data_IF_465120248049
#
_entry.id   IF_465120248049
#
_cell.length_a   1.000
_cell.length_b   1.000
_cell.length_c   1.000
_cell.angle_alpha   90.00
_cell.angle_beta   90.00
_cell.angle_gamma   90.00
#
_symmetry.space_group_name_H-M   'P 1'
#
loop_
_entity.id
_entity.type
_entity.pdbx_description
1 polymer ?
#
# COMPACT_ATOMS: atom_id res chain seq x y z
N UNK A 1 27.47 12.70 14.60
CA UNK A 1 27.72 13.62 14.61
C UNK A 1 27.44 14.94 13.29
N UNK A 2 27.68 13.92 12.45
CA UNK A 2 27.07 14.85 11.07
C UNK A 2 25.73 14.70 10.46
N UNK A 3 24.36 14.58 11.44
CA UNK A 3 22.91 14.94 11.37
C UNK A 3 22.31 15.77 12.15
N UNK A 4 22.73 17.18 12.25
CA UNK A 4 22.48 17.99 13.43
C UNK A 4 21.00 18.46 12.43
N UNK A 5 19.90 18.07 12.07
CA UNK A 5 18.84 18.59 12.69
C UNK A 5 18.68 18.70 13.43
N UNK A 6 17.55 19.46 13.84
CA UNK A 6 16.89 19.47 15.67
C UNK A 6 15.90 18.31 14.86
N UNK A 7 15.81 17.10 15.30
CA UNK A 7 14.80 16.36 14.55
C UNK A 7 13.57 16.89 15.61
N UNK A 8 12.83 17.46 15.66
CA UNK A 8 11.02 16.62 16.38
C UNK A 8 11.30 15.72 15.93
N UNK A 9 10.06 15.28 16.59
CA UNK A 9 8.64 14.09 15.86
C UNK A 9 7.40 14.28 15.05
N UNK A 10 6.93 13.60 13.55
CA UNK A 10 5.62 13.86 13.57
C UNK A 10 4.77 12.90 14.15
N UNK A 11 3.36 12.82 14.25
CA UNK A 11 2.78 11.37 15.29
C UNK A 11 3.23 10.55 14.23
N UNK A 12 2.75 10.36 13.06
CA UNK A 12 3.32 9.35 11.52
C UNK A 12 4.57 8.69 11.65
N UNK A 13 5.81 9.41 12.60
CA UNK A 13 6.98 9.34 12.26
C UNK A 13 7.11 8.39 12.87
N UNK A 14 6.41 8.35 14.69
CA UNK A 14 6.64 7.88 15.80
C UNK A 14 5.86 6.11 15.53
N UNK A 15 5.05 6.20 14.96
CA UNK A 15 4.27 5.22 14.87
C UNK A 15 4.69 4.42 13.58
N UNK A 16 5.60 4.48 12.73
CA UNK A 16 6.88 3.11 12.34
C UNK A 16 7.44 3.02 13.46
N UNK A 17 7.95 3.32 14.26
CA UNK A 17 8.58 2.79 15.40
C UNK A 17 7.94 2.18 16.59
N UNK A 18 6.65 1.68 15.92
CA UNK A 18 5.09 1.04 17.16
C UNK A 18 5.39 1.60 18.77
N UNK A 19 6.34 3.02 18.36
CA UNK A 19 6.43 3.81 19.35
C UNK A 19 5.25 4.70 20.04
N UNK A 20 3.83 4.37 18.98
CA UNK A 20 2.39 5.39 19.30
C UNK A 20 1.38 3.93 19.74
N UNK A 21 0.66 4.82 20.94
CA UNK A 21 -0.46 4.30 21.38
C UNK A 21 -2.05 5.19 20.96
N UNK A 22 -2.62 4.35 20.08
CA UNK A 22 -3.72 4.53 19.30
C UNK A 22 -4.83 4.84 20.81
N UNK A 23 -5.07 4.57 21.68
CA UNK A 23 -6.37 4.22 22.33
C UNK A 23 -5.70 6.24 23.31
N UNK A 24 -4.77 6.32 23.84
CA UNK A 24 -4.50 7.18 24.50
C UNK A 24 -4.10 8.73 23.56
N UNK A 25 -3.66 8.42 22.25
CA UNK A 25 -2.99 9.05 21.41
C UNK A 25 -2.06 10.36 22.05
N UNK A 26 -0.83 9.07 22.21
CA UNK A 26 0.65 9.66 22.84
C UNK A 26 1.05 8.82 22.61
N UNK A 27 2.79 8.96 23.00
CA UNK A 27 3.60 7.82 23.26
C UNK A 27 3.28 6.55 23.98
N UNK A 28 3.30 5.63 23.11
CA UNK A 28 3.26 4.23 24.09
C UNK A 28 4.72 3.99 25.07
N UNK A 29 3.91 4.59 26.55
CA UNK A 29 5.58 4.46 27.43
C UNK A 29 5.44 2.81 27.40
N UNK A 30 4.27 1.89 27.73
CA UNK A 30 4.62 0.84 28.37
C UNK A 30 5.33 -0.09 27.05
N UNK A 31 5.76 0.50 26.04
CA UNK A 31 6.69 -0.54 25.07
C UNK A 31 7.83 0.40 25.59
N UNK A 32 8.55 1.43 25.92
CA UNK A 32 9.62 2.04 26.24
C UNK A 32 10.16 1.35 27.24
N UNK A 33 9.01 1.32 28.34
CA UNK A 33 9.47 0.67 29.81
C UNK A 33 9.89 -0.69 29.35
N UNK A 34 9.39 -1.50 28.57
CA UNK A 34 9.08 -2.83 28.29
C UNK A 34 10.59 -3.29 28.11
N UNK A 35 10.75 -2.43 27.24
CA UNK A 35 12.56 -2.15 26.35
C UNK A 35 13.37 -1.62 27.48
N UNK A 36 13.43 -1.14 28.63
CA UNK A 36 14.63 -0.41 29.33
C UNK A 36 15.02 1.36 28.14
N UNK A 37 14.11 1.27 27.41
CA UNK A 37 14.27 2.80 26.82
C UNK A 37 13.67 3.96 27.39
N UNK A 38 14.61 5.21 27.29
CA UNK A 38 14.72 6.38 28.29
C UNK A 38 13.59 7.23 27.27
N UNK A 39 12.23 7.71 27.70
CA UNK A 39 11.01 8.84 26.97
C UNK A 39 12.26 9.53 26.09
N UNK A 40 13.12 10.30 27.61
CA UNK A 40 13.88 11.18 26.61
C UNK A 40 14.84 11.05 25.88
N UNK A 41 15.10 10.08 25.33
CA UNK A 41 15.93 10.02 23.61
C UNK A 41 14.38 10.16 22.22
N UNK A 42 13.23 9.97 22.90
CA UNK A 42 12.55 10.25 22.23
C UNK A 42 12.59 11.95 21.62
N UNK A 43 12.58 12.15 20.40
CA UNK A 43 12.40 13.13 19.60
C UNK A 43 10.87 13.93 20.34
N UNK A 44 10.90 15.42 20.53
CA UNK A 44 9.61 16.15 20.88
C UNK A 44 8.41 15.73 19.77
N UNK A 45 7.55 16.01 19.93
CA UNK A 45 6.14 16.12 18.91
C UNK A 45 5.88 17.25 18.52
N UNK A 46 5.59 17.31 17.12
CA UNK A 46 4.82 18.21 16.41
C UNK A 46 4.01 17.91 15.86
N UNK A 47 2.85 18.88 14.93
CA UNK A 47 1.61 18.58 14.14
C UNK A 47 2.24 18.21 13.14
N UNK A 48 1.89 17.21 12.00
CA UNK A 48 2.36 16.60 11.07
C UNK A 48 2.83 17.49 9.97
N UNK A 49 1.71 19.10 10.06
CA UNK A 49 2.11 19.77 9.20
C UNK A 49 2.59 21.63 10.13
N UNK A 50 3.73 21.52 10.26
CA UNK A 50 4.41 22.32 10.96
C UNK A 50 5.82 22.90 10.55
N UNK A 51 6.31 23.55 11.09
CA UNK A 51 7.79 23.75 11.36
C UNK A 51 8.04 23.21 12.04
N UNK A 52 9.18 21.76 11.86
CA UNK A 52 9.50 21.10 12.66
C UNK A 52 11.20 20.73 12.95
N UNK A 53 12.02 21.93 12.08
CA UNK A 53 13.43 22.14 12.14
C UNK A 53 13.54 23.14 11.21
N UNK A 54 14.93 23.78 11.38
CA UNK A 54 15.70 24.65 10.11
C UNK A 54 16.64 23.95 9.93
N UNK A 55 17.09 24.16 8.52
CA UNK A 55 18.48 24.00 8.36
C UNK A 55 19.69 24.50 8.93
N UNK A 56 20.40 23.75 9.53
CA UNK A 56 21.88 24.64 9.91
C UNK A 56 22.81 24.93 8.72
N UNK A 57 23.21 25.91 9.08
CA UNK A 57 24.55 26.46 8.41
C UNK A 57 25.21 25.40 7.53
N UNK A 58 25.87 24.32 8.17
CA UNK A 58 26.29 23.21 7.95
C UNK A 58 25.43 22.45 6.79
N UNK A 59 24.47 21.94 6.82
CA UNK A 59 23.49 21.40 5.82
C UNK A 59 22.92 22.17 4.91
N UNK A 60 23.23 23.00 5.07
CA UNK A 60 22.48 24.29 4.17
C UNK A 60 23.47 24.46 2.85
N UNK A 61 24.89 24.50 3.48
CA UNK A 61 26.19 24.52 2.69
C UNK A 61 26.24 23.60 2.07
N UNK A 62 25.96 22.28 2.48
CA UNK A 62 25.98 20.81 1.90
C UNK A 62 25.04 20.58 0.67
N UNK A 63 23.36 20.91 0.85
CA UNK A 63 22.70 20.84 0.03
C UNK A 63 22.67 21.33 -0.68
N UNK A 64 23.22 22.86 -0.86
CA UNK A 64 23.38 23.92 -1.96
C UNK A 64 21.87 24.97 -1.35
N UNK A 65 21.51 24.51 0.05
CA UNK A 65 20.19 25.91 -0.30
C UNK A 65 20.30 26.85 1.21
N UNK A 66 19.23 27.26 1.64
CA UNK A 66 19.89 28.57 2.11
C UNK A 66 19.69 28.22 4.24
N UNK A 67 20.87 28.71 4.96
CA UNK A 67 20.86 28.39 6.10
C UNK A 67 19.21 29.11 6.49
N UNK A 68 18.74 28.16 7.45
CA UNK A 68 17.40 28.79 8.24
C UNK A 68 16.04 28.20 7.32
N UNK A 69 16.32 27.27 6.15
CA UNK A 69 15.12 27.20 5.47
C UNK A 69 13.86 26.00 6.35
N UNK A 70 13.32 26.01 6.24
CA UNK A 70 11.77 25.20 6.91
C UNK A 70 12.08 23.58 6.43
N UNK A 71 11.83 23.17 7.26
CA UNK A 71 11.53 21.60 6.99
C UNK A 71 9.90 21.82 7.88
N UNK A 72 8.99 21.88 6.97
CA UNK A 72 7.97 21.25 7.50
C UNK A 72 6.69 20.39 7.56
N UNK A 73 7.16 19.24 7.29
CA UNK A 73 6.55 18.30 6.83
C UNK A 73 7.21 16.91 6.83
N UNK A 74 7.21 15.65 7.18
CA UNK A 74 7.69 14.35 7.23
C UNK A 74 6.50 13.66 7.74
N UNK A 75 5.79 12.48 6.65
CA UNK A 75 5.38 11.18 7.46
C UNK A 75 6.28 10.14 7.28
N UNK A 76 5.80 9.23 7.61
CA UNK A 76 6.09 7.70 7.01
C UNK A 76 5.87 6.80 5.24
N UNK A 77 6.37 6.68 4.91
CA UNK A 77 5.97 6.17 3.28
C UNK A 77 5.19 6.19 3.11
N UNK A 78 3.91 5.10 3.60
CA UNK A 78 2.63 4.84 3.16
C UNK A 78 1.15 6.10 3.42
N UNK A 79 1.79 6.62 4.48
CA UNK A 79 0.78 7.75 4.70
C UNK A 79 1.32 9.07 4.03
N UNK A 80 2.96 9.05 3.16
CA UNK A 80 3.05 9.82 2.37
C UNK A 80 2.68 9.93 1.01
N UNK A 81 2.37 8.16 0.42
CA UNK A 81 1.54 7.46 -0.50
C UNK A 81 0.30 8.32 -0.91
N UNK A 82 -0.22 7.78 0.20
CA UNK A 82 -1.47 7.82 0.16
C UNK A 82 -1.76 9.53 0.27
N UNK A 83 -1.29 10.67 1.15
CA UNK A 83 -1.02 11.63 0.79
C UNK A 83 -1.07 12.65 -0.83
N UNK A 84 0.14 12.03 -1.44
CA UNK A 84 -0.13 11.98 -2.58
C UNK A 84 -0.80 11.79 -3.86
N UNK A 85 -1.37 11.29 -3.11
CA UNK A 85 -2.78 10.31 -4.16
C UNK A 85 -3.70 10.81 -4.15
N UNK A 86 -4.05 11.99 -2.97
CA UNK A 86 -5.75 12.29 -2.15
C UNK A 86 -6.32 11.32 -1.38
N UNK A 87 -5.39 10.55 -0.75
CA UNK A 87 -6.37 9.26 -0.43
C UNK A 87 -6.33 9.90 0.70
N UNK A 88 -7.19 11.07 1.72
CA UNK A 88 -7.42 11.67 2.59
C UNK A 88 -8.44 10.96 3.94
N UNK A 89 -9.46 10.79 2.95
CA UNK A 89 -10.82 10.25 3.67
C UNK A 89 -11.44 9.10 4.16
N UNK A 90 -12.12 8.73 4.89
CA UNK A 90 -11.96 7.47 5.43
C UNK A 90 -13.19 6.21 4.33
N UNK A 91 -13.11 5.33 4.13
CA UNK A 91 -12.83 4.80 2.80
C UNK A 91 -12.58 5.08 1.60
N UNK A 92 -11.70 6.02 1.28
CA UNK A 92 -10.65 5.85 0.50
C UNK A 92 -9.55 5.10 0.53
N UNK A 93 -8.90 5.01 -0.30
CA UNK A 93 -8.11 3.13 -0.90
C UNK A 93 -6.70 3.90 -1.90
N UNK A 94 -5.40 3.56 -1.44
CA UNK A 94 -4.65 3.75 -2.59
C UNK A 94 -4.17 2.29 -2.85
N UNK A 95 -4.24 1.69 -4.23
CA UNK A 95 -3.36 0.48 -4.13
C UNK A 95 -2.36 0.31 -5.30
N UNK A 96 -1.13 0.00 -5.08
CA UNK A 96 0.37 -0.15 -5.24
C UNK A 96 0.30 -1.40 -5.83
N UNK A 97 0.67 -2.07 -7.25
CA UNK A 97 1.47 -3.12 -7.85
C UNK A 97 2.53 -3.14 -7.90
N UNK A 98 3.69 -3.34 -7.84
CA UNK A 98 4.46 -3.40 -8.03
C UNK A 98 5.00 -5.48 -8.38
N UNK A 99 6.15 -6.13 -8.02
CA UNK A 99 6.61 -6.99 -7.64
C UNK A 99 5.77 -7.76 -6.76
N UNK A 100 5.49 -7.28 -5.40
CA UNK A 100 4.56 -7.14 -4.46
C UNK A 100 3.63 -6.30 -4.61
N UNK A 101 2.23 -6.31 -3.68
CA UNK A 101 1.22 -5.23 -3.98
C UNK A 101 1.07 -5.12 -2.76
N UNK A 102 0.47 -3.67 -2.34
CA UNK A 102 0.05 -2.78 -1.24
C UNK A 102 -1.26 -1.86 -1.34
N UNK A 103 -2.08 -2.83 -0.26
CA UNK A 103 -3.28 -1.77 -0.14
C UNK A 103 -3.31 -1.02 1.06
N UNK A 104 -3.50 -0.16 0.85
CA UNK A 104 -3.69 1.66 2.04
C UNK A 104 -4.54 1.79 2.30
N UNK A 105 -5.74 1.34 2.98
CA UNK A 105 -7.06 2.04 3.12
C UNK A 105 -6.54 3.12 4.40
N UNK A 106 -7.74 4.71 4.10
CA UNK A 106 -7.99 5.16 5.07
C UNK A 106 -9.54 4.98 5.64
N UNK A 107 -9.33 5.33 7.44
CA UNK A 107 -10.86 4.75 8.01
C UNK A 107 -10.74 5.76 9.43
N UNK A 108 -11.45 5.72 9.79
CA UNK A 108 -12.02 6.94 11.18
C UNK A 108 -12.11 6.15 12.60
N UNK A 109 -11.85 4.55 12.72
CA UNK A 109 -11.97 3.88 13.50
C UNK A 109 -10.55 3.38 14.13
N UNK A 110 -10.49 3.41 15.95
CA UNK A 110 -9.08 2.92 16.27
C UNK A 110 -9.20 1.68 15.88
N UNK A 111 -8.98 0.84 15.07
CA UNK A 111 -9.36 -0.45 14.43
C UNK A 111 -7.91 -1.27 14.51
N UNK A 112 -7.43 -2.45 15.13
CA UNK A 112 -6.37 -3.46 14.77
C UNK A 112 -6.89 -4.70 14.46
N UNK A 113 -6.08 -5.78 13.93
CA UNK A 113 -6.13 -7.05 13.38
C UNK A 113 -5.69 -7.81 14.61
N UNK A 114 -6.41 -8.51 15.33
CA UNK A 114 -6.07 -9.61 16.29
C UNK A 114 -4.97 -10.44 15.82
N UNK A 115 -4.82 -10.63 14.43
CA UNK A 115 -4.04 -11.69 13.80
C UNK A 115 -2.64 -11.15 13.36
N UNK A 116 -2.51 -9.93 13.28
CA UNK A 116 -1.51 -9.13 12.81
C UNK A 116 -1.48 -9.24 11.41
N UNK A 117 -2.46 -9.20 10.63
CA UNK A 117 -2.45 -9.63 9.28
C UNK A 117 -2.34 -8.18 8.22
N UNK A 118 -2.62 -6.95 9.17
CA UNK A 118 -2.52 -5.98 8.53
C UNK A 118 -1.43 -4.76 9.56
N UNK A 119 -0.84 -4.00 8.80
CA UNK A 119 -0.34 -2.71 9.83
C UNK A 119 -1.71 -1.69 9.91
N UNK A 120 -1.89 -0.95 11.26
CA UNK A 120 -2.25 0.63 11.15
C UNK A 120 -1.38 1.32 11.42
N UNK A 121 -1.44 2.89 11.10
CA UNK A 121 -1.36 3.38 10.78
C UNK A 121 -1.43 4.72 11.10
N UNK A 122 -1.29 6.14 12.17
CA UNK A 122 -1.71 7.22 12.01
C UNK A 122 -1.77 7.97 10.45
N UNK A 123 -2.82 8.83 10.00
CA UNK A 123 -2.79 8.79 9.02
C UNK A 123 -2.29 10.49 8.77
N UNK A 124 -1.97 11.20 7.80
CA UNK A 124 -1.27 12.60 7.85
C UNK A 124 -1.95 13.45 7.59
N UNK A 125 -3.26 13.53 7.85
CA UNK A 125 -4.40 14.72 8.40
C UNK A 125 -4.84 13.82 9.05
N UNK A 126 -4.33 13.33 10.46
CA UNK A 126 -5.23 12.74 11.76
C UNK A 126 -5.13 13.56 12.35
N UNK A 127 -6.66 14.13 13.23
CA UNK A 127 -6.48 15.21 14.49
C UNK A 127 -7.37 14.50 15.39
N UNK A 128 -7.29 15.44 16.75
CA UNK A 128 -8.18 14.23 17.53
C UNK A 128 -9.65 14.60 17.73
N UNK A 129 -10.24 15.89 16.79
CA UNK A 129 -11.42 16.21 16.21
C UNK A 129 -12.02 15.23 15.12
N UNK A 130 -10.82 14.81 14.23
CA UNK A 130 -11.31 14.13 13.15
C UNK A 130 -10.19 12.98 12.65
N UNK A 131 -10.49 12.10 13.63
CA UNK A 131 -9.50 11.01 13.38
C UNK A 131 -8.80 10.68 11.96
N UNK A 132 -7.72 10.09 11.54
CA UNK A 132 -7.92 9.22 10.49
C UNK A 132 -7.13 8.35 10.46
N UNK A 133 -6.91 7.05 10.07
CA UNK A 133 -6.00 5.92 10.49
C UNK A 133 -5.76 5.11 9.41
N UNK A 134 -4.74 5.09 8.95
CA UNK A 134 -3.89 4.57 7.29
C UNK A 134 -4.36 2.83 8.14
N UNK A 135 -4.63 2.16 7.05
CA UNK A 135 -4.36 0.54 7.31
C UNK A 135 -3.68 -0.19 6.00
N UNK A 136 -2.50 -0.70 6.28
CA UNK A 136 -1.66 -1.00 5.34
C UNK A 136 -1.95 -2.68 5.06
N UNK A 137 -2.26 -3.25 3.91
CA UNK A 137 -2.08 -4.75 3.59
C UNK A 137 -0.91 -5.11 2.77
N UNK A 138 -0.30 -5.81 2.92
CA UNK A 138 0.91 -6.17 1.75
C UNK A 138 0.46 -7.76 1.04
N UNK A 139 0.64 -7.76 -0.45
CA UNK A 139 -0.03 -8.78 -0.87
C UNK A 139 1.07 -9.13 -1.71
N UNK A 140 1.81 -10.52 -1.21
CA UNK A 140 3.36 -10.84 -2.13
C UNK A 140 3.47 -11.09 -3.74
N UNK A 141 1.75 -11.70 -4.17
CA UNK A 141 2.02 -12.31 -5.47
C UNK A 141 1.02 -11.34 -6.62
N UNK A 142 1.61 -9.95 -6.22
CA UNK A 142 0.74 -9.45 -7.35
C UNK A 142 1.75 -9.03 -8.89
N UNK A 143 2.14 -8.47 -8.75
CA UNK A 143 3.11 -8.51 -10.34
C UNK A 143 4.22 -9.99 -10.64
N UNK A 144 4.55 -10.60 -9.79
CA UNK A 144 5.08 -11.76 -9.65
C UNK A 144 4.67 -12.95 -10.19
N UNK A 145 3.32 -12.85 -10.17
CA UNK A 145 2.44 -13.96 -10.84
C UNK A 145 2.90 -13.36 -12.46
N UNK A 146 1.79 -12.15 -12.76
CA UNK A 146 1.97 -11.72 -13.92
C UNK A 146 3.57 -11.95 -14.45
N UNK A 147 4.38 -11.28 -13.61
CA UNK A 147 5.68 -11.96 -15.06
C UNK A 147 6.02 -13.37 -15.00
N UNK A 148 5.31 -14.28 -13.72
CA UNK A 148 6.27 -15.30 -14.34
C UNK A 148 5.10 -16.03 -15.58
N UNK A 149 3.99 -15.93 -15.60
CA UNK A 149 2.98 -16.13 -16.39
C UNK A 149 3.71 -15.41 -17.75
N UNK A 150 4.06 -14.38 -18.20
CA UNK A 150 4.68 -13.84 -19.00
C UNK A 150 6.08 -14.87 -19.72
N UNK A 151 6.90 -15.41 -18.18
CA UNK A 151 7.91 -16.02 -19.26
C UNK A 151 7.70 -17.65 -18.83
N UNK A 152 7.46 -17.82 -18.44
CA UNK A 152 6.98 -19.32 -18.18
C UNK A 152 5.76 -19.81 -19.08
N UNK A 153 4.75 -18.99 -19.19
CA UNK A 153 3.34 -19.61 -19.82
C UNK A 153 3.28 -19.02 -21.13
N UNK A 154 3.44 -17.43 -21.27
CA UNK A 154 3.03 -17.04 -22.34
C UNK A 154 3.87 -17.11 -23.53
N UNK A 155 5.51 -16.92 -23.01
CA UNK A 155 6.96 -16.54 -23.77
C UNK A 155 6.86 -14.84 -23.95
N UNK A 156 7.83 -15.06 -24.94
CA UNK A 156 8.86 -13.88 -24.83
C UNK A 156 7.87 -12.74 -25.95
N UNK A 157 7.44 -13.79 -26.88
CA UNK A 157 6.30 -12.89 -27.99
C UNK A 157 5.18 -11.85 -27.68
N UNK A 158 5.30 -11.85 -27.00
CA UNK A 158 3.78 -10.71 -26.18
C UNK A 158 4.49 -10.10 -24.71
N UNK A 159 4.14 -8.57 -25.12
CA UNK A 159 4.56 -8.03 -24.13
C UNK A 159 3.16 -7.76 -23.14
N UNK A 160 3.11 -7.31 -22.19
CA UNK A 160 2.57 -7.13 -21.13
C UNK A 160 1.33 -6.08 -21.46
N UNK A 161 1.19 -5.09 -22.36
CA UNK A 161 0.30 -4.81 -23.13
C UNK A 161 -1.25 -5.88 -23.42
N UNK A 162 -0.23 -6.60 -24.87
CA UNK A 162 -0.85 -7.74 -25.68
C UNK A 162 -1.43 -8.73 -24.60
N UNK A 163 -0.79 -9.41 -23.54
CA UNK A 163 -1.50 -10.01 -22.20
C UNK A 163 -2.53 -9.90 -21.92
N UNK A 164 -2.69 -7.99 -21.52
CA UNK A 164 -3.85 -7.51 -21.07
C UNK A 164 -5.32 -7.13 -22.06
N UNK A 165 -5.01 -7.41 -23.35
CA UNK A 165 -5.76 -7.39 -24.68
C UNK A 165 -6.41 -9.12 -24.07
N UNK A 166 -5.53 -9.78 -25.04
CA UNK A 166 -6.20 -10.90 -24.47
C UNK A 166 -7.03 -11.52 -23.52
N UNK A 167 -6.62 -11.10 -22.13
CA UNK A 167 -7.38 -11.38 -20.96
C UNK A 167 -8.77 -10.57 -20.68
N UNK A 168 -8.68 -9.39 -21.51
CA UNK A 168 -10.08 -8.96 -21.76
C UNK A 168 -10.67 -9.51 -22.76
N UNK A 169 -10.69 -10.13 -23.45
CA UNK A 169 -11.44 -11.41 -24.35
C UNK A 169 -12.55 -12.02 -23.58
N UNK A 170 -11.94 -12.53 -22.44
CA UNK A 170 -12.51 -13.41 -21.25
C UNK A 170 -13.30 -12.71 -20.31
N UNK A 171 -14.58 -13.29 -20.53
CA UNK A 171 -15.60 -12.79 -19.29
C UNK A 171 -15.77 -12.68 -18.47
N UNK A 172 -16.16 -11.68 -17.67
CA UNK A 172 -15.39 -11.70 -15.66
C UNK A 172 -15.75 -12.91 -15.07
N UNK A 173 -14.77 -13.50 -14.64
CA UNK A 173 -14.98 -14.78 -13.68
C UNK A 173 -14.42 -15.57 -14.41
N UNK A 174 -13.85 -15.27 -15.68
CA UNK A 174 -13.01 -16.58 -16.10
C UNK A 174 -13.31 -17.47 -17.01
N UNK A 175 -14.55 -17.93 -16.94
CA UNK A 175 -15.34 -19.36 -17.03
C UNK A 175 -15.59 -20.11 -15.86
N UNK A 176 -15.02 -19.88 -14.57
CA UNK A 176 -14.65 -20.61 -13.59
C UNK A 176 -12.86 -21.17 -12.91
N UNK A 177 -12.19 -20.33 -13.76
CA UNK A 177 -11.06 -20.68 -13.82
C UNK A 177 -10.83 -19.79 -12.39
N UNK A 178 -9.63 -20.46 -11.34
CA UNK A 178 -9.48 -19.53 -9.84
C UNK A 178 -8.06 -19.64 -10.14
N UNK A 179 -7.30 -18.39 -9.76
CA UNK A 179 -5.77 -18.95 -9.63
C UNK A 179 -5.31 -18.35 -8.40
N UNK A 180 -5.26 -19.01 -7.65
CA UNK A 180 -5.23 -18.30 -5.88
C UNK A 180 -3.27 -17.71 -5.67
N UNK A 181 -2.38 -16.91 -5.70
CA UNK A 181 -1.63 -16.16 -6.25
C UNK A 181 -0.37 -16.54 -5.16
N UNK A 182 -0.53 -17.35 -4.11
CA UNK A 182 0.55 -17.60 -3.00
C UNK A 182 1.63 -18.53 -3.49
N UNK A 183 2.47 -17.99 -4.26
CA UNK A 183 3.53 -18.54 -5.19
C UNK A 183 4.99 -18.37 -4.53
N UNK A 184 5.61 -16.94 -3.74
CA UNK A 184 6.21 -16.48 -3.34
C UNK A 184 6.45 -16.91 -1.81
N UNK A 185 6.20 -17.10 -0.79
CA UNK A 185 6.58 -17.79 0.14
C UNK A 185 5.37 -17.33 1.24
N UNK A 186 5.37 -16.80 2.54
CA UNK A 186 4.48 -17.11 3.48
C UNK A 186 3.91 -15.52 3.25
N UNK A 187 2.63 -16.11 3.17
CA UNK A 187 1.66 -14.72 3.41
C UNK A 187 0.79 -14.38 4.64
N UNK A 188 1.31 -13.06 4.92
CA UNK A 188 0.90 -12.12 6.16
C UNK A 188 -0.66 -12.24 6.08
N UNK A 189 -0.95 -12.20 5.47
CA UNK A 189 -2.49 -12.19 4.81
C UNK A 189 -3.74 -13.31 5.24
N UNK A 190 -2.89 -14.58 5.44
CA UNK A 190 -2.71 -15.85 5.73
C UNK A 190 -1.89 -16.37 7.13
N UNK A 191 -1.28 -15.65 8.14
CA UNK A 191 -1.29 -15.92 9.14
C UNK A 191 0.52 -16.32 9.22
N UNK A 192 0.84 -15.93 8.35
CA UNK A 192 2.41 -15.79 7.81
C UNK A 192 2.60 -17.76 7.41
N UNK A 193 1.31 -18.54 7.11
CA UNK A 193 1.32 -19.32 6.28
C UNK A 193 1.78 -19.78 4.70
N UNK A 194 2.50 -20.58 4.05
CA UNK A 194 2.78 -20.92 3.20
C UNK A 194 2.48 -21.79 2.68
N UNK A 195 1.12 -21.23 1.59
CA UNK A 195 0.00 -22.59 1.09
C UNK A 195 0.23 -22.76 -0.57
N UNK A 196 1.33 -22.02 -1.36
CA UNK A 196 1.50 -22.64 -2.20
C UNK A 196 0.62 -21.84 -3.23
N UNK A 197 0.78 -21.55 -4.60
CA UNK A 197 0.11 -21.27 -5.95
C UNK A 197 -0.84 -21.89 -5.96
N UNK A 198 -2.02 -22.28 -6.73
CA UNK A 198 -2.57 -23.02 -7.24
C UNK A 198 -3.71 -22.92 -8.19
N UNK A 199 -4.22 -23.69 -8.77
CA UNK A 199 -5.14 -23.25 -10.23
C UNK A 199 -6.50 -24.67 -9.63
N UNK A 200 -8.10 -23.48 -9.75
CA UNK A 200 -9.14 -24.46 -9.41
C UNK A 200 -10.24 -24.29 -10.53
N UNK A 201 -11.10 -25.27 -10.60
CA UNK A 201 -11.75 -25.38 -11.88
C UNK A 201 -10.98 -25.28 -13.26
N UNK A 202 -9.85 -25.87 -13.37
CA UNK A 202 -9.51 -26.18 -14.65
C UNK A 202 -10.47 -27.01 -15.71
N UNK A 203 -10.86 -26.82 -16.79
CA UNK A 203 -11.80 -27.09 -18.00
C UNK A 203 -11.04 -27.09 -19.06
N UNK A 204 -10.64 -28.53 -19.88
CA UNK A 204 -9.77 -28.14 -20.90
C UNK A 204 -10.10 -28.11 -22.12
N UNK A 205 -12.06 -28.04 -22.03
CA UNK A 205 -12.60 -27.85 -23.26
C UNK A 205 -13.08 -26.37 -23.22
N UNK A 206 -12.61 -25.78 -22.46
CA UNK A 206 -13.70 -24.28 -22.40
C UNK A 206 -11.68 -23.69 -22.32
N UNK A 207 -11.02 -23.06 -21.16
CA UNK A 207 -9.90 -22.72 -20.52
C UNK A 207 -8.56 -22.92 -21.69
N UNK A 208 -7.79 -21.72 -22.04
CA UNK A 208 -7.30 -21.44 -22.91
C UNK A 208 -5.99 -20.50 -22.52
N UNK A 209 -5.08 -20.29 -22.73
CA UNK A 209 -3.89 -19.17 -22.47
C UNK A 209 -4.53 -17.64 -21.83
N UNK A 210 -5.66 -17.39 -22.42
CA UNK A 210 -6.17 -15.97 -21.64
C UNK A 210 -7.17 -16.19 -20.66
N UNK A 211 -7.37 -17.21 -20.49
CA UNK A 211 -8.34 -17.58 -19.19
C UNK A 211 -7.41 -17.27 -18.07
N UNK A 212 -6.62 -17.80 -18.25
CA UNK A 212 -4.85 -18.26 -17.39
C UNK A 212 -4.46 -16.95 -16.98
N UNK A 213 -4.42 -15.90 -17.78
CA UNK A 213 -4.21 -14.26 -17.79
C UNK A 213 -5.08 -13.81 -17.09
N UNK A 214 -6.86 -13.91 -17.51
CA UNK A 214 -7.83 -13.06 -16.95
C UNK A 214 -7.62 -13.98 -15.60
N UNK A 215 -8.04 -15.10 -15.01
CA UNK A 215 -8.09 -15.56 -13.76
C UNK A 215 -6.84 -15.01 -13.04
N UNK A 216 -5.61 -14.96 -13.22
CA UNK A 216 -4.46 -14.68 -12.61
C UNK A 216 -4.97 -12.95 -12.26
N UNK A 217 -4.89 -11.61 -13.30
CA UNK A 217 -5.34 -10.95 -12.92
C UNK A 217 -6.51 -10.69 -12.06
N UNK A 218 -7.76 -11.55 -12.09
CA UNK A 218 -8.73 -11.27 -10.75
C UNK A 218 -8.28 -12.48 -9.85
N UNK A 219 -7.65 -13.36 -9.56
CA UNK A 219 -7.35 -13.64 -8.16
C UNK A 219 -6.23 -12.80 -7.94
N UNK A 220 -5.50 -11.88 -8.43
CA UNK A 220 -4.76 -10.63 -7.76
C UNK A 220 -5.77 -9.90 -7.11
N UNK A 221 -6.88 -8.99 -7.68
CA UNK A 221 -7.80 -8.52 -7.49
C UNK A 221 -8.04 -9.15 -5.96
N UNK A 222 -8.64 -10.04 -6.20
CA UNK A 222 -9.62 -10.86 -4.87
C UNK A 222 -9.01 -11.17 -4.11
N UNK A 223 -7.29 -11.56 -3.77
CA UNK A 223 -6.44 -11.66 -2.79
C UNK A 223 -6.33 -11.14 -1.85
N UNK A 224 -7.46 -10.68 -1.59
CA UNK A 224 -7.78 -9.53 -0.07
C UNK A 224 -8.72 -10.46 0.79
N UNK A 225 -7.99 -10.61 2.76
CA UNK A 225 -8.50 -11.28 3.06
C UNK A 225 -9.94 -11.35 3.49
N UNK A 226 -10.69 -11.72 3.19
CA UNK A 226 -12.41 -11.64 3.98
C UNK A 226 -12.44 -11.05 4.61
N UNK A 227 -11.45 -11.19 6.17
CA UNK A 227 -12.03 -10.90 7.55
C UNK A 227 -10.46 -8.90 7.58
N UNK A 228 -10.07 -8.60 6.45
CA UNK A 228 -9.45 -7.02 6.57
C UNK A 228 -11.23 -6.43 6.84
N UNK A 229 -10.76 -5.85 8.13
CA UNK A 229 -11.71 -4.48 8.28
C UNK A 229 -12.60 -3.53 7.48
N UNK A 230 -11.85 -3.67 6.42
CA UNK A 230 -11.61 -2.69 5.19
C UNK A 230 -13.02 -2.99 4.43
N UNK A 231 -14.25 -2.78 5.14
CA UNK A 231 -15.78 -2.29 4.43
C UNK A 231 -15.50 -0.62 3.83
N UNK A 232 -14.98 -0.51 2.01
CA UNK A 232 -14.89 0.76 1.75
C UNK A 232 -14.45 0.79 0.29
N UNK A 233 -14.84 1.82 -0.37
CA UNK A 233 -14.76 2.12 -1.97
C UNK A 233 -13.22 2.82 -2.11
N UNK A 234 -13.06 1.75 -3.66
CA UNK A 234 -11.65 1.83 -4.35
C UNK A 234 -11.81 3.47 -5.05
N UNK A 235 -11.09 4.69 -3.98
CA UNK A 235 -10.75 5.92 -5.14
C UNK A 235 -10.18 5.86 -5.44
N UNK A 236 -8.33 5.01 -5.61
CA UNK A 236 -7.51 5.49 -6.55
C UNK A 236 -6.77 4.04 -6.90
N UNK A 237 -6.30 3.67 -7.41
CA UNK A 237 -5.51 2.25 -7.56
C UNK A 237 -4.38 2.61 -8.47
N UNK A 238 -3.11 3.36 -8.24
CA UNK A 238 -1.90 3.96 -8.68
C UNK A 238 -0.78 2.39 -8.56
N UNK A 239 -1.17 2.01 -9.89
CA UNK A 239 0.00 0.39 -10.63
C UNK A 239 1.53 2.11 -10.68
N UNK A 240 2.15 1.58 -9.39
CA UNK A 240 3.67 1.53 -9.97
C UNK A 240 4.18 0.61 -10.30
N UNK A 241 3.32 -0.01 -11.73
CA UNK A 241 5.31 0.16 -12.49
C UNK A 241 5.64 1.19 -13.39
N UNK A 242 6.95 0.97 -13.60
CA UNK A 242 7.74 1.73 -14.39
C UNK A 242 7.17 1.67 -15.49
N UNK A 243 6.33 0.84 -16.85
CA UNK A 243 6.05 0.54 -17.53
C UNK A 243 4.33 0.80 -17.81
N UNK A 244 4.71 1.93 -18.47
CA UNK A 244 3.79 2.82 -19.13
C UNK A 244 2.32 1.78 -19.99
N UNK A 245 1.59 1.48 -19.28
CA UNK A 245 0.07 0.83 -20.09
C UNK A 245 -1.27 1.30 -19.32
N UNK A 246 -1.83 1.70 -20.46
CA UNK A 246 -3.13 2.81 -20.40
C UNK A 246 -4.24 1.77 -19.91
N UNK A 247 -3.80 0.15 -20.28
CA UNK A 247 -4.81 -0.91 -20.45
C UNK A 247 -5.19 -1.13 -18.77
N UNK A 248 -4.33 -1.49 -18.10
CA UNK A 248 -4.58 -1.81 -16.64
C UNK A 248 -5.51 -1.08 -16.04
N UNK A 249 -5.06 0.31 -15.74
CA UNK A 249 -6.14 1.32 -15.00
C UNK A 249 -7.45 1.04 -15.60
N UNK A 250 -7.85 0.66 -16.76
CA UNK A 250 -9.17 0.33 -17.09
C UNK A 250 -9.76 -1.06 -16.99
N UNK A 251 -9.17 -1.65 -16.58
CA UNK A 251 -9.61 -2.67 -16.48
C UNK A 251 -9.92 -3.10 -14.74
N UNK A 252 -9.33 -2.38 -13.93
CA UNK A 252 -9.91 -2.53 -12.62
C UNK A 252 -10.87 -1.02 -12.81
N UNK A 253 -11.05 -0.36 -13.32
CA UNK A 253 -12.09 0.81 -13.37
C UNK A 253 -13.27 -0.07 -13.89
N UNK A 254 -13.30 -1.11 -14.84
CA UNK A 254 -14.39 -2.61 -15.43
C UNK A 254 -14.70 -3.34 -14.31
N UNK A 255 -13.87 -3.51 -12.80
CA UNK A 255 -14.47 -4.70 -12.39
C UNK A 255 -14.95 -3.67 -11.29
N UNK A 256 -16.15 -3.35 -11.40
CA UNK A 256 -16.99 -1.78 -10.77
C UNK A 256 -17.15 -2.57 -8.96
N UNK A 257 -16.57 -1.85 -8.84
CA UNK A 257 -16.79 -2.12 -6.72
C UNK A 257 -17.15 -1.36 -6.14
N UNK A 258 -17.44 -0.18 -6.59
CA UNK A 258 -17.94 1.52 -5.89
C UNK A 258 -18.56 2.75 -6.70
N UNK A 259 -18.85 2.37 -7.87
CA UNK A 259 -20.10 3.42 -8.27
C UNK A 259 -19.59 5.01 -8.45
N UNK A 260 -18.23 4.98 -8.61
CA UNK A 260 -17.63 6.28 -9.51
C UNK A 260 -16.35 6.11 -10.07
N UNK A 261 -16.00 6.71 -11.40
CA UNK A 261 -14.57 6.29 -11.93
C UNK A 261 -13.60 7.33 -11.21
N UNK A 262 -12.36 5.73 -11.10
CA UNK A 262 -11.17 5.84 -10.13
C UNK A 262 -11.04 7.14 -11.05
N UNK A 263 -9.95 8.15 -9.65
CA UNK A 263 -9.07 9.00 -10.26
C UNK A 263 -7.72 8.51 -10.60
N UNK A 264 -7.43 8.94 -11.92
CA UNK A 264 -6.14 8.20 -12.09
C UNK A 264 -5.29 9.87 -11.67
N UNK A 265 -4.26 9.81 -10.92
CA UNK A 265 -3.27 10.74 -10.52
C UNK A 265 -2.26 10.21 -11.47
N UNK A 266 -1.95 11.00 -12.09
CA UNK A 266 -0.39 11.18 -12.90
C UNK A 266 0.95 12.50 -12.61
N UNK A 267 1.52 11.83 -11.22
CA UNK A 267 2.31 12.30 -11.06
C UNK A 267 3.70 12.08 -11.69
N UNK A 268 4.08 12.90 -12.18
CA UNK A 268 5.56 12.80 -12.99
C UNK A 268 6.49 13.37 -11.94
N UNK A 269 7.23 12.00 -11.36
CA UNK A 269 8.80 13.02 -10.88
C UNK A 269 9.74 13.59 -11.56
#
# INVERSE_FOLDING_TARGET
>A
DNLQLLLRRSRTGQDLARLWDFESDELAQFVLENYGVSAELIAERVPTFSVQGELTAAAADELGLAAGTKVSYRAGDQPNNALSLSVLEPGEIAVTAGTSGVVYGVGDKKNYDPKSRVNVFVHVNHSKDDPRYGVLLCLNGTGILNSWLKHNFVGESLDYPQMNELAAEVPVGSDGLVILPYGNGAERTLENRNIGASVHGWNFNVHKKNHFLRAAQEGIVFSKPSSAPIEQRVVSVEFAFLVSSFAWGRFCAKLHLAGRPPKLAYYWA
#
